data_IF_400500669115
#
_entry.id   IF_400500669115
#
_cell.length_a   1.000
_cell.length_b   1.000
_cell.length_c   1.000
_cell.angle_alpha   90.00
_cell.angle_beta   90.00
_cell.angle_gamma   90.00
#
_symmetry.space_group_name_H-M   'P 1'
#
loop_
_entity.id
_entity.type
_entity.pdbx_description
1 polymer ?
#
# COMPACT_ATOMS: atom_id res chain seq x y z
N UNK A 1 12.17 2.40 14.32
CA UNK A 1 11.22 3.30 13.14
C UNK A 1 9.94 2.51 12.79
N UNK A 2 9.16 2.57 13.51
CA UNK A 2 7.72 1.29 13.82
C UNK A 2 7.47 1.24 12.62
N UNK A 3 7.68 0.02 12.06
CA UNK A 3 6.69 -0.52 10.74
C UNK A 3 4.95 -0.45 11.55
N UNK A 4 4.25 0.12 10.84
CA UNK A 4 2.88 0.66 11.28
C UNK A 4 2.29 0.29 10.02
N UNK A 5 1.87 -1.57 10.53
CA UNK A 5 0.91 -2.50 9.39
C UNK A 5 -0.70 -2.11 9.81
N UNK A 6 -0.62 -0.39 9.12
CA UNK A 6 -1.92 -0.16 9.22
C UNK A 6 -2.84 -0.62 8.11
N UNK A 7 -4.09 -1.09 8.21
CA UNK A 7 -4.81 -1.80 7.60
C UNK A 7 -5.40 -0.37 6.55
N UNK A 8 -5.80 -0.90 5.18
CA UNK A 8 -6.18 0.02 4.67
C UNK A 8 -6.98 -0.23 3.41
N UNK A 9 -7.97 0.83 3.08
CA UNK A 9 -9.00 0.27 2.32
C UNK A 9 -7.79 0.64 0.58
N UNK A 10 -7.80 -0.24 -0.51
CA UNK A 10 -7.23 0.12 -1.48
C UNK A 10 -8.07 0.61 -2.44
N UNK A 11 -7.79 1.36 -3.64
CA UNK A 11 -8.53 1.64 -4.55
C UNK A 11 -7.26 1.16 -5.67
N UNK A 12 -7.79 0.27 -6.55
CA UNK A 12 -6.47 -0.01 -7.53
C UNK A 12 -7.75 -0.64 -8.83
N UNK A 13 -6.67 -0.80 -10.16
CA UNK A 13 -7.16 -1.46 -11.29
C UNK A 13 -6.27 -2.67 -11.09
N UNK A 14 -7.24 -3.27 -11.76
CA UNK A 14 -7.15 -4.97 -11.65
C UNK A 14 -6.76 -5.09 -13.30
N UNK A 15 -5.40 -5.54 -14.20
CA UNK A 15 -5.33 -5.71 -15.46
C UNK A 15 -6.41 -7.22 -15.99
N UNK A 16 -6.41 -7.28 -16.83
CA UNK A 16 -7.23 -8.38 -17.58
C UNK A 16 -6.13 -9.60 -17.36
N UNK A 17 -5.02 -9.59 -16.91
CA UNK A 17 -4.13 -10.71 -16.96
C UNK A 17 -3.67 -10.62 -15.67
N UNK A 18 -4.39 -10.40 -14.72
CA UNK A 18 -4.55 -10.11 -13.06
C UNK A 18 -3.30 -9.12 -12.49
N UNK A 19 -2.68 -8.70 -13.30
CA UNK A 19 -1.46 -7.55 -12.46
C UNK A 19 -2.25 -7.11 -11.58
N UNK A 20 -2.13 -5.98 -10.54
CA UNK A 20 -2.57 -5.15 -9.93
C UNK A 20 -1.80 -4.00 -9.68
N UNK A 21 -2.78 -2.45 -9.99
CA UNK A 21 -2.02 -1.16 -10.03
C UNK A 21 -2.54 -0.21 -9.09
N UNK A 22 -2.16 -0.49 -7.68
CA UNK A 22 -2.29 0.75 -6.84
C UNK A 22 -3.01 2.08 -7.39
N UNK A 23 -4.17 2.57 -6.93
CA UNK A 23 -4.12 4.09 -7.55
C UNK A 23 -4.34 4.93 -6.27
N UNK A 24 -5.18 4.52 -5.16
CA UNK A 24 -5.13 5.48 -4.34
C UNK A 24 -5.42 4.72 -3.13
N UNK A 25 -5.42 5.19 -1.49
CA UNK A 25 -6.12 4.22 -0.36
C UNK A 25 -6.42 5.46 0.85
N UNK A 26 -7.32 4.63 1.76
CA UNK A 26 -8.11 5.29 3.06
C UNK A 26 -7.39 4.30 4.10
N UNK A 27 -6.81 5.26 5.18
CA UNK A 27 -7.36 4.93 6.52
C UNK A 27 -7.65 5.31 7.23
N UNK A 28 -7.99 4.56 8.83
CA UNK A 28 -8.10 5.73 9.59
C UNK A 28 -6.97 5.90 10.71
N UNK A 29 -7.01 7.44 10.73
CA UNK A 29 -6.05 7.93 11.68
C UNK A 29 -6.34 7.42 13.32
N UNK A 30 -5.45 8.39 13.87
CA UNK A 30 -5.37 7.87 15.52
C UNK A 30 -6.47 9.21 16.17
N UNK A 31 -7.48 9.67 14.97
CA UNK A 31 -8.41 10.70 15.76
C UNK A 31 -9.56 10.46 14.87
N UNK A 32 -9.55 9.29 14.61
CA UNK A 32 -10.92 8.23 13.51
C UNK A 32 -11.05 8.96 12.96
N UNK A 33 -10.18 9.92 12.13
CA UNK A 33 -10.42 11.05 10.78
C UNK A 33 -9.82 9.93 9.75
N UNK A 34 -10.79 9.77 8.36
CA UNK A 34 -10.33 9.32 7.22
C UNK A 34 -9.65 9.97 6.39
N UNK A 35 -8.34 9.32 6.23
CA UNK A 35 -7.49 9.82 5.56
C UNK A 35 -7.16 9.48 4.04
N UNK A 36 -7.42 10.05 3.06
CA UNK A 36 -6.86 9.91 1.49
C UNK A 36 -5.76 10.03 0.97
N UNK A 37 -4.86 9.14 0.55
CA UNK A 37 -3.84 8.85 0.00
C UNK A 37 -3.58 8.72 -1.68
N UNK A 38 -3.55 9.34 -2.28
CA UNK A 38 -3.50 9.33 -3.83
C UNK A 38 -1.73 8.92 -4.39
N UNK A 39 -1.63 7.88 -5.05
CA UNK A 39 -0.41 7.26 -5.64
C UNK A 39 -0.58 7.98 -6.72
N UNK A 40 0.63 8.32 -6.98
CA UNK A 40 1.53 9.34 -7.99
C UNK A 40 1.97 8.46 -9.16
N UNK A 41 2.96 7.52 -8.62
CA UNK A 41 3.22 6.41 -9.63
C UNK A 41 4.02 5.45 -8.46
N UNK A 42 4.34 4.07 -9.26
CA UNK A 42 4.40 2.94 -8.60
C UNK A 42 6.09 2.82 -9.21
N UNK A 43 6.82 2.41 -8.14
CA UNK A 43 8.45 2.65 -8.64
C UNK A 43 8.63 0.89 -8.86
N UNK A 44 8.10 0.13 -7.76
CA UNK A 44 8.33 -1.36 -7.89
C UNK A 44 7.45 -2.25 -7.89
N UNK A 45 7.31 -3.27 -7.79
CA UNK A 45 6.11 -4.39 -7.56
C UNK A 45 7.01 -5.53 -7.21
N UNK A 46 6.61 -6.39 -6.28
CA UNK A 46 7.47 -7.56 -6.13
C UNK A 46 6.47 -8.62 -5.46
N UNK A 47 6.98 -9.80 -5.57
CA UNK A 47 5.79 -10.73 -4.65
C UNK A 47 6.93 -11.35 -3.92
N UNK A 48 6.55 -11.58 -2.38
CA UNK A 48 7.95 -12.01 -1.65
C UNK A 48 6.93 -13.05 -1.11
N UNK A 49 7.60 -14.24 -0.81
CA UNK A 49 7.19 -15.29 -0.06
C UNK A 49 8.48 -15.49 1.51
N UNK A 50 7.71 -15.32 2.62
CA UNK A 50 8.17 -15.23 3.79
C UNK A 50 7.88 -16.62 4.82
N UNK A 51 8.38 -17.72 5.24
CA UNK A 51 7.58 -18.60 6.08
C UNK A 51 6.44 -18.92 5.86
N UNK A 52 6.05 -19.31 4.62
CA UNK A 52 4.96 -19.76 3.55
C UNK A 52 3.72 -18.32 3.92
N UNK A 53 3.74 -17.01 4.45
CA UNK A 53 3.68 -15.55 3.77
C UNK A 53 3.93 -15.45 3.02
N UNK A 54 2.38 -15.30 1.78
CA UNK A 54 2.81 -14.86 0.87
C UNK A 54 2.17 -12.95 0.70
N UNK A 55 2.47 -12.48 -0.13
CA UNK A 55 2.29 -11.05 -0.10
C UNK A 55 3.05 -10.16 -1.16
N UNK A 56 2.59 -9.54 -2.06
CA UNK A 56 2.92 -8.44 -2.64
C UNK A 56 3.47 -6.88 -2.37
N UNK A 57 4.58 -6.55 -1.96
CA UNK A 57 4.93 -5.50 -1.84
C UNK A 57 4.91 -4.74 -3.08
N UNK A 58 4.72 -3.17 -2.89
CA UNK A 58 4.30 -1.91 -3.95
C UNK A 58 5.25 -0.82 -3.49
N UNK A 59 6.53 -0.69 -3.86
CA UNK A 59 6.59 0.58 -3.49
C UNK A 59 6.17 1.80 -4.44
N UNK A 60 5.87 2.55 -3.87
CA UNK A 60 4.95 4.01 -4.29
C UNK A 60 5.72 5.46 -4.08
N UNK A 61 5.64 6.03 -4.80
CA UNK A 61 5.45 7.60 -4.90
C UNK A 61 3.93 8.00 -4.26
N UNK A 62 3.92 8.62 -3.53
CA UNK A 62 2.51 8.92 -2.73
C UNK A 62 2.50 10.44 -2.43
N UNK A 63 1.65 10.82 -2.61
CA UNK A 63 1.02 12.48 -1.70
C UNK A 63 -0.19 12.28 -0.78
N UNK A 64 0.42 12.60 0.30
CA UNK A 64 -0.02 12.90 1.34
C UNK A 64 -0.19 14.38 1.84
N UNK A 65 -1.31 15.20 2.28
CA UNK A 65 -1.14 16.49 2.99
C UNK A 65 -0.07 17.30 2.19
N UNK A 66 -0.61 17.33 0.94
CA UNK A 66 0.59 17.97 -0.12
C UNK A 66 2.07 17.21 -0.08
N UNK A 67 2.39 16.88 1.01
CA UNK A 67 4.20 15.83 0.67
C UNK A 67 3.85 14.89 0.10
N UNK A 68 4.94 14.85 -0.78
CA UNK A 68 5.63 13.63 -1.56
C UNK A 68 5.97 12.66 -0.70
N UNK A 69 5.92 11.29 -0.92
CA UNK A 69 6.80 10.25 0.23
C UNK A 69 6.84 9.04 -0.68
N UNK A 70 7.91 8.30 -0.28
CA UNK A 70 8.47 7.14 -0.80
C UNK A 70 7.41 6.22 0.34
N UNK A 71 6.86 5.33 -0.26
CA UNK A 71 5.72 4.42 0.52
C UNK A 71 5.87 2.65 0.44
N UNK A 72 6.00 2.19 1.20
CA UNK A 72 5.80 0.64 0.72
C UNK A 72 4.30 0.42 1.16
N UNK A 73 3.57 -0.60 0.57
CA UNK A 73 2.14 -1.25 0.33
C UNK A 73 2.14 -2.55 0.49
N UNK A 74 1.57 -3.06 0.64
CA UNK A 74 1.82 -4.50 1.35
C UNK A 74 0.18 -5.58 1.08
N UNK A 75 0.42 -6.17 -0.16
CA UNK A 75 -0.99 -6.85 -0.56
C UNK A 75 -0.67 -8.35 -0.09
N UNK A 76 -1.28 -9.11 1.38
CA UNK A 76 -1.24 -10.04 1.36
C UNK A 76 -2.25 -11.26 0.85
N UNK A 77 -1.93 -12.16 -0.04
CA UNK A 77 -2.42 -13.00 -0.92
C UNK A 77 -3.55 -13.96 -0.39
N UNK A 78 -3.57 -14.66 0.87
CA UNK A 78 -4.00 -15.55 1.51
C UNK A 78 -5.00 -14.95 1.89
N UNK A 79 -5.15 -13.58 2.18
CA UNK A 79 -6.25 -12.84 3.12
C UNK A 79 -7.18 -12.02 2.70
N UNK A 80 -6.62 -11.46 1.00
CA UNK A 80 -6.82 -10.27 0.60
C UNK A 80 -6.65 -9.53 0.95
N UNK A 81 -6.19 -8.92 2.07
CA UNK A 81 -5.69 -7.55 2.60
C UNK A 81 -4.84 -6.86 2.42
N UNK A 82 -5.05 -5.56 2.53
CA UNK A 82 -3.70 -4.59 2.21
C UNK A 82 -3.40 -4.07 3.34
N UNK A 83 -1.96 -3.44 3.60
CA UNK A 83 -1.84 -2.43 4.24
C UNK A 83 -0.90 -1.53 4.12
N UNK A 84 -0.62 -0.10 4.28
CA UNK A 84 0.17 0.38 4.33
C UNK A 84 1.46 -0.22 5.15
N UNK A 85 2.73 -0.38 4.99
CA UNK A 85 3.78 -1.09 5.75
C UNK A 85 4.83 -0.06 6.54
N UNK A 86 5.60 0.93 5.79
CA UNK A 86 6.29 2.02 6.15
C UNK A 86 6.58 2.85 5.26
N UNK A 87 6.86 4.16 6.14
CA UNK A 87 7.66 5.61 4.78
C UNK A 87 9.08 4.64 4.73
N UNK A 88 9.35 4.95 3.71
CA UNK A 88 10.84 4.68 3.40
C UNK A 88 11.94 6.30 3.06
N UNK A 89 11.11 7.44 2.90
CA UNK A 89 12.00 8.59 3.07
C UNK A 89 10.76 9.63 3.66
#
# INVERSE_FOLDING_TARGET
MAALNIPIQMFGACSTLGDMTPLWFRYENKEHGIITVKIESIVSSREEKFCGMEHISFVCWAVAEGQRRLIELRYRISTHKWSFFRTLS
#
